data_IF_081954514781
#
_entry.id   IF_081954514781
#
_cell.length_a   1.000
_cell.length_b   1.000
_cell.length_c   1.000
_cell.angle_alpha   90.00
_cell.angle_beta   90.00
_cell.angle_gamma   90.00
#
_symmetry.space_group_name_H-M   'P 1'
#
loop_
_entity.id
_entity.type
_entity.pdbx_description
1 polymer ?
#
# COMPACT_ATOMS: atom_id res chain seq x y z
N UNK A 1 -6.95 -14.65 -4.01
CA UNK A 1 -6.75 -14.19 -2.59
C UNK A 1 -8.27 -14.92 -1.55
N UNK A 2 -7.95 -15.59 -0.14
CA UNK A 2 -9.17 -15.61 0.59
C UNK A 2 -9.79 -14.72 0.66
N UNK A 3 -11.12 -14.82 0.81
CA UNK A 3 -11.56 -13.26 1.46
C UNK A 3 -12.29 -13.69 2.76
N UNK A 4 -11.09 -12.96 3.88
CA UNK A 4 -11.27 -12.80 5.04
C UNK A 4 -12.71 -12.03 4.98
N UNK A 5 -13.48 -12.39 6.34
CA UNK A 5 -14.85 -11.67 6.66
C UNK A 5 -13.86 -10.41 7.03
N UNK A 6 -14.43 -9.59 6.70
CA UNK A 6 -13.76 -7.95 7.11
C UNK A 6 -14.27 -8.07 8.65
N UNK A 7 -15.31 -8.75 9.55
CA UNK A 7 -15.98 -9.36 10.84
C UNK A 7 -14.96 -9.64 11.30
N UNK A 8 -13.74 -10.41 11.01
CA UNK A 8 -12.81 -10.58 11.61
C UNK A 8 -11.28 -10.26 12.03
N UNK A 9 -11.54 -9.24 10.70
CA UNK A 9 -10.59 -8.62 10.78
C UNK A 9 -10.39 -7.27 12.54
N UNK A 10 -11.79 -6.72 12.33
CA UNK A 10 -11.79 -5.88 13.25
C UNK A 10 -11.41 -6.59 14.83
N UNK A 11 -11.68 -8.28 14.89
CA UNK A 11 -11.03 -8.90 15.92
C UNK A 11 -9.70 -9.16 16.40
N UNK A 12 -8.72 -8.95 15.37
CA UNK A 12 -8.01 -9.17 15.59
C UNK A 12 -6.94 -8.29 16.56
N UNK A 13 -6.03 -8.54 17.52
CA UNK A 13 -5.29 -7.60 18.15
C UNK A 13 -4.22 -6.72 17.08
N UNK A 14 -3.82 -6.05 17.42
CA UNK A 14 -2.98 -4.67 16.50
C UNK A 14 -1.31 -5.70 16.07
N UNK A 15 -1.39 -6.46 17.26
CA UNK A 15 -0.17 -7.52 16.23
C UNK A 15 -0.33 -8.42 15.35
N UNK A 16 -1.47 -9.14 15.58
CA UNK A 16 -1.99 -10.05 14.18
C UNK A 16 -2.50 -9.59 12.79
N UNK A 17 -3.15 -8.12 13.25
CA UNK A 17 -3.45 -7.55 12.14
C UNK A 17 -2.02 -7.05 11.31
N UNK A 18 -0.94 -6.66 12.16
CA UNK A 18 0.24 -6.11 11.27
C UNK A 18 0.73 -7.33 10.79
N UNK A 19 1.03 -8.50 11.07
CA UNK A 19 1.24 -9.82 10.39
C UNK A 19 1.21 -10.03 9.08
N UNK A 20 -0.73 -9.66 9.53
CA UNK A 20 -0.94 -10.15 8.31
C UNK A 20 -1.18 -8.88 7.15
N UNK A 21 -1.33 -7.98 7.03
CA UNK A 21 -0.86 -7.16 6.08
C UNK A 21 0.61 -6.78 5.76
N UNK A 22 1.71 -7.26 6.59
CA UNK A 22 2.80 -7.61 6.03
C UNK A 22 2.72 -8.74 5.22
N UNK A 23 2.10 -10.14 5.50
CA UNK A 23 2.16 -11.42 4.88
C UNK A 23 1.24 -11.54 3.50
N UNK A 24 0.35 -10.60 3.59
CA UNK A 24 -1.06 -11.20 2.54
C UNK A 24 -0.71 -10.03 1.55
N UNK A 25 -0.48 -8.92 2.38
CA UNK A 25 -1.10 -7.75 1.35
C UNK A 25 0.58 -7.26 0.71
N UNK A 26 1.51 -6.90 1.73
CA UNK A 26 2.75 -6.03 1.33
C UNK A 26 3.83 -6.62 1.06
N UNK A 27 3.98 -8.02 0.92
CA UNK A 27 4.80 -8.83 0.06
C UNK A 27 4.08 -9.07 -1.54
N UNK A 28 2.85 -9.48 -1.10
CA UNK A 28 2.03 -10.02 -2.17
C UNK A 28 2.11 -8.93 -3.29
N UNK A 29 1.79 -7.63 -2.72
CA UNK A 29 1.86 -6.33 -4.30
C UNK A 29 3.15 -6.32 -4.73
N UNK A 30 4.58 -6.44 -3.52
CA UNK A 30 5.26 -6.10 -3.80
C UNK A 30 5.96 -7.04 -4.77
N UNK A 31 5.91 -8.58 -4.93
CA UNK A 31 5.65 -9.29 -5.66
C UNK A 31 5.42 -9.24 -6.95
N UNK A 32 4.17 -8.41 -7.11
CA UNK A 32 3.20 -8.65 -8.19
C UNK A 32 3.85 -7.19 -9.25
N UNK A 33 4.11 -5.89 -8.17
CA UNK A 33 5.12 -5.13 -8.88
C UNK A 33 6.53 -5.26 -9.45
N UNK A 34 7.32 -6.29 -8.59
CA UNK A 34 8.57 -6.05 -9.19
C UNK A 34 8.70 -6.85 -10.59
N UNK A 35 7.21 -8.43 -10.47
CA UNK A 35 6.50 -8.98 -11.90
C UNK A 35 6.21 -7.56 -13.06
N UNK A 36 5.70 -6.82 -12.91
CA UNK A 36 4.94 -5.78 -13.48
C UNK A 36 6.38 -5.09 -13.97
N UNK A 37 7.44 -4.34 -13.27
CA UNK A 37 8.41 -3.61 -13.68
C UNK A 37 9.35 -4.38 -14.78
N UNK A 38 9.48 -6.05 -14.63
CA UNK A 38 9.89 -6.31 -15.81
C UNK A 38 9.11 -6.15 -17.04
N UNK A 39 7.91 -6.21 -16.98
CA UNK A 39 6.97 -6.28 -18.35
C UNK A 39 7.40 -5.13 -18.68
N UNK A 40 7.32 -3.90 -17.94
CA UNK A 40 7.34 -2.28 -18.62
C UNK A 40 8.96 -2.37 -18.94
N UNK A 41 9.90 -3.04 -18.24
CA UNK A 41 10.86 -2.42 -18.78
C UNK A 41 11.71 -3.35 -20.33
N UNK A 42 10.68 -4.62 -20.90
CA UNK A 42 10.72 -5.01 -21.80
C UNK A 42 9.98 -4.35 -22.82
N UNK A 43 8.69 -3.78 -22.44
CA UNK A 43 8.00 -3.27 -23.12
C UNK A 43 8.79 -1.60 -23.59
N UNK A 44 9.36 -1.10 -22.59
CA UNK A 44 10.27 0.03 -22.90
C UNK A 44 11.38 0.16 -24.26
N UNK A 45 11.75 -1.32 -24.04
CA UNK A 45 13.23 -1.67 -25.54
C UNK A 45 12.32 -1.65 -26.55
N UNK A 46 11.00 -2.08 -26.76
CA UNK A 46 10.55 -2.34 -27.81
C UNK A 46 8.95 -1.58 -28.72
N UNK A 47 8.72 -0.72 -27.69
CA UNK A 47 7.35 0.29 -28.03
C UNK A 47 7.74 1.35 -28.55
N UNK A 48 6.65 1.60 -30.17
CA UNK A 48 7.13 2.88 -30.73
C UNK A 48 5.57 3.24 -30.21
N UNK A 49 4.55 2.91 -30.19
CA UNK A 49 3.37 3.50 -30.38
C UNK A 49 3.36 4.97 -29.24
N UNK A 50 3.30 6.08 -29.55
CA UNK A 50 3.46 7.35 -28.35
C UNK A 50 2.63 7.11 -27.18
N UNK A 51 1.31 6.47 -27.33
CA UNK A 51 0.32 6.32 -26.33
C UNK A 51 0.68 4.95 -25.29
N UNK A 52 1.06 4.24 -26.10
CA UNK A 52 1.51 2.72 -24.96
C UNK A 52 2.77 3.29 -24.33
N UNK A 53 3.65 4.16 -24.98
CA UNK A 53 4.96 4.96 -24.02
C UNK A 53 4.66 5.61 -23.03
N UNK A 54 3.31 6.49 -23.16
CA UNK A 54 2.90 6.93 -21.84
C UNK A 54 2.48 6.34 -21.38
N UNK A 55 1.71 5.19 -21.61
CA UNK A 55 0.82 4.28 -20.31
C UNK A 55 2.21 3.40 -19.70
N UNK A 56 3.02 2.80 -20.40
CA UNK A 56 4.36 2.36 -19.66
C UNK A 56 5.07 2.88 -18.67
N UNK A 57 5.28 4.73 -19.03
CA UNK A 57 5.53 5.48 -18.22
C UNK A 57 5.05 5.48 -17.00
N UNK A 58 3.99 5.52 -17.01
CA UNK A 58 3.05 5.69 -16.41
C UNK A 58 2.97 4.68 -14.96
N UNK A 59 2.60 3.41 -15.88
CA UNK A 59 2.45 2.33 -15.24
C UNK A 59 4.12 2.08 -13.88
N UNK A 60 5.23 2.37 -14.94
CA UNK A 60 6.56 2.28 -14.03
C UNK A 60 6.52 3.48 -12.78
N UNK A 61 6.18 4.67 -13.19
CA UNK A 61 6.14 5.48 -12.13
C UNK A 61 4.83 5.06 -11.14
N UNK A 62 4.11 4.52 -11.45
CA UNK A 62 2.98 3.67 -10.03
C UNK A 62 3.56 2.95 -9.93
N UNK A 63 4.40 1.68 -10.31
CA UNK A 63 5.20 0.52 -9.70
C UNK A 63 6.42 1.08 -8.89
N UNK A 64 6.90 2.04 -8.67
CA UNK A 64 7.95 2.72 -8.59
C UNK A 64 7.56 3.54 -6.69
N UNK A 65 6.66 4.28 -6.95
CA UNK A 65 5.49 5.02 -5.79
C UNK A 65 5.49 3.88 -5.09
N UNK A 66 4.28 2.88 -5.18
CA UNK A 66 3.57 1.51 -4.55
C UNK A 66 5.22 1.01 -3.92
N UNK A 67 6.61 0.50 -4.49
CA UNK A 67 7.42 -0.11 -4.05
C UNK A 67 8.48 0.89 -3.20
N UNK A 68 8.18 2.04 -3.30
CA UNK A 68 8.60 3.26 -2.43
C UNK A 68 8.10 3.00 -0.63
N UNK A 69 6.59 2.79 -0.94
CA UNK A 69 5.82 3.62 0.33
C UNK A 69 5.61 1.78 0.90
N UNK A 70 5.48 0.56 -0.11
CA UNK A 70 5.81 -0.47 1.00
C UNK A 70 7.03 -0.70 1.71
N UNK A 71 8.28 -0.25 1.12
CA UNK A 71 9.46 -0.35 2.22
C UNK A 71 9.10 0.49 3.41
N UNK A 72 8.87 1.33 3.07
CA UNK A 72 8.80 2.70 4.57
C UNK A 72 7.75 2.01 5.55
N UNK A 73 6.41 1.13 4.83
CA UNK A 73 6.03 0.63 5.49
C UNK A 73 6.40 -0.30 6.55
N UNK A 74 7.76 -1.32 5.74
CA UNK A 74 8.04 -2.35 6.42
C UNK A 74 9.19 -1.70 7.27
N UNK A 75 9.87 -0.80 6.80
CA UNK A 75 10.84 -0.30 7.49
C UNK A 75 10.76 0.35 8.78
N UNK A 76 9.57 1.43 8.43
CA UNK A 76 9.23 2.21 9.77
C UNK A 76 7.15 2.02 10.46
N UNK A 77 6.69 1.37 9.86
CA UNK A 77 4.93 1.78 10.07
C UNK A 77 4.95 0.56 10.64
N UNK A 78 5.44 -0.71 10.94
CA UNK A 78 5.27 -2.07 11.08
C UNK A 78 5.90 -2.15 12.40
N UNK A 79 7.74 -1.54 12.10
CA UNK A 79 8.25 -1.40 13.58
C UNK A 79 7.50 -0.97 14.52
N UNK A 80 7.14 0.42 13.75
CA UNK A 80 6.01 1.21 15.15
C UNK A 80 4.72 0.95 15.41
N UNK A 81 3.90 0.10 14.68
CA UNK A 81 2.77 -0.77 14.94
C UNK A 81 2.95 -2.14 15.95
N UNK A 82 3.85 -2.36 16.32
CA UNK A 82 4.87 -3.03 17.22
C UNK A 82 5.02 -2.73 18.27
N UNK A 83 5.67 -1.95 18.08
CA UNK A 83 5.95 -1.08 19.51
C UNK A 83 4.25 -0.47 20.50
N UNK A 84 3.69 0.26 19.32
CA UNK A 84 2.37 0.59 19.88
C UNK A 84 2.13 -0.46 20.78
N UNK A 85 1.42 -1.28 19.94
CA UNK A 85 1.11 -2.54 20.49
C UNK A 85 1.50 -3.07 21.84
N UNK A 86 3.23 -3.32 21.88
CA UNK A 86 3.45 -3.51 23.33
C UNK A 86 3.78 -2.45 24.25
N UNK A 87 3.49 -1.10 23.95
CA UNK A 87 3.08 -0.23 24.69
C UNK A 87 2.15 -0.07 25.49
N UNK A 88 0.26 -0.39 24.83
CA UNK A 88 -0.66 -0.43 25.28
C UNK A 88 -0.90 -1.72 26.01
N UNK A 89 -0.14 -3.31 25.61
CA UNK A 89 -0.34 -3.98 26.30
C UNK A 89 0.49 -3.69 27.78
N UNK A 90 1.75 -3.00 28.04
CA UNK A 90 2.04 -2.70 29.42
C UNK A 90 1.85 -1.59 29.68
N UNK A 91 0.85 -0.87 29.87
CA UNK A 91 -0.01 0.32 30.53
C UNK A 91 1.07 0.99 30.59
N UNK A 92 2.13 1.72 29.46
CA UNK A 92 2.74 2.54 29.43
C UNK A 92 1.60 4.00 29.02
N UNK A 93 2.12 5.18 29.63
CA UNK A 93 1.63 6.76 29.81
C UNK A 93 2.76 7.21 29.17
N UNK A 94 2.51 7.76 27.89
CA UNK A 94 3.13 8.76 26.78
C UNK A 94 3.50 10.09 27.69
N UNK A 95 3.02 10.76 28.51
CA UNK A 95 2.38 11.98 29.14
C UNK A 95 3.53 12.15 30.57
N UNK A 96 4.12 10.73 31.02
CA UNK A 96 4.94 10.50 31.80
C UNK A 96 6.07 10.14 31.26
N UNK A 97 6.19 9.75 30.27
CA UNK A 97 7.33 9.32 29.72
C UNK A 97 8.62 10.88 29.80
N UNK A 98 9.53 10.60 30.12
CA UNK A 98 10.74 11.61 30.49
C UNK A 98 11.13 12.64 29.42
N UNK A 99 10.04 12.46 28.49
CA UNK A 99 10.66 13.05 27.04
C UNK A 99 11.47 12.75 26.35
N UNK A 100 11.51 11.32 26.84
CA UNK A 100 12.13 10.04 25.54
C UNK A 100 11.24 9.60 24.57
N UNK A 101 10.21 9.54 24.43
CA UNK A 101 9.45 9.13 23.59
C UNK A 101 9.68 9.75 22.59
N UNK A 102 10.27 8.98 21.40
CA UNK A 102 10.56 9.66 20.42
C UNK A 102 10.08 9.19 18.57
N UNK A 103 8.82 8.82 19.19
CA UNK A 103 7.81 7.98 18.33
C UNK A 103 6.91 8.99 17.83
N UNK A 104 6.92 9.35 16.88
CA UNK A 104 6.41 10.18 15.91
C UNK A 104 5.19 9.49 15.63
N UNK A 105 3.88 9.61 15.90
CA UNK A 105 2.48 8.81 16.12
C UNK A 105 1.54 9.30 15.15
N UNK A 106 2.00 10.88 14.97
CA UNK A 106 0.85 11.29 13.95
C UNK A 106 1.39 11.06 12.42
N UNK A 107 3.01 11.43 12.45
CA UNK A 107 3.65 11.53 11.37
C UNK A 107 3.47 10.06 10.78
N UNK A 108 3.53 9.14 11.14
CA UNK A 108 2.88 7.06 10.87
C UNK A 108 2.18 7.68 9.74
N UNK A 109 0.80 8.18 10.50
CA UNK A 109 -0.56 7.78 10.10
C UNK A 109 -0.87 9.01 9.12
N UNK A 110 -0.07 10.06 8.57
CA UNK A 110 -0.15 11.09 7.60
C UNK A 110 0.54 10.25 6.38
N UNK A 111 1.54 10.04 6.52
CA UNK A 111 2.48 8.78 5.36
C UNK A 111 1.55 8.20 5.07
N UNK A 112 0.85 7.57 5.25
CA UNK A 112 -0.04 6.23 4.89
C UNK A 112 -1.19 7.11 4.20
N UNK A 113 -1.65 7.59 5.14
CA UNK A 113 -3.11 8.51 4.09
C UNK A 113 -2.46 9.21 2.50
N UNK A 114 -1.39 9.93 2.89
CA UNK A 114 -0.64 10.19 1.55
C UNK A 114 -0.66 9.79 0.81
N UNK A 115 0.42 8.03 1.22
CA UNK A 115 0.28 6.64 0.18
C UNK A 115 -0.69 7.02 -0.42
N UNK A 116 -1.84 6.20 0.09
CA UNK A 116 -3.24 6.63 -0.76
C UNK A 116 -3.28 7.00 -1.65
N UNK A 117 -3.40 8.32 -1.24
CA UNK A 117 -3.88 9.67 -2.04
C UNK A 117 -2.77 9.16 -3.22
N UNK A 118 -1.60 9.43 -3.65
CA UNK A 118 -0.67 9.47 -4.50
C UNK A 118 -0.82 8.14 -5.40
N UNK A 119 -0.83 7.15 -5.05
CA UNK A 119 -1.05 5.96 -5.92
C UNK A 119 -2.30 6.15 -6.34
N UNK A 120 -3.41 6.51 -5.70
CA UNK A 120 -4.53 6.61 -6.00
C UNK A 120 -4.75 7.54 -7.05
N UNK A 121 -4.25 8.48 -7.11
CA UNK A 121 -3.53 9.49 -8.15
C UNK A 121 -3.51 9.23 -9.66
N UNK A 122 -2.22 8.06 -9.26
CA UNK A 122 -1.43 7.56 -10.58
C UNK A 122 -2.92 6.38 -11.29
N UNK A 123 -2.97 5.69 -10.34
CA UNK A 123 -3.81 4.95 -10.48
C UNK A 123 -5.06 5.15 -11.82
N UNK A 124 -5.85 6.46 -10.82
CA UNK A 124 -6.84 7.32 -12.14
C UNK A 124 -6.43 7.41 -13.48
N UNK A 125 -4.97 8.40 -13.06
CA UNK A 125 -4.29 8.29 -14.70
C UNK A 125 -4.02 7.72 -15.83
N UNK A 126 -4.29 6.26 -15.03
CA UNK A 126 -3.66 5.00 -16.17
C UNK A 126 -4.76 4.48 -16.49
N UNK A 127 -5.48 4.36 -15.63
CA UNK A 127 -7.63 4.57 -15.85
C UNK A 127 -7.79 5.12 -17.02
N UNK A 128 -7.89 6.43 -17.57
CA UNK A 128 -8.13 7.33 -17.98
C UNK A 128 -7.53 6.99 -19.76
N UNK A 129 -6.13 6.63 -19.38
CA UNK A 129 -4.98 6.30 -20.57
C UNK A 129 -5.82 4.86 -21.32
N UNK A 130 -6.17 3.52 -20.20
CA UNK A 130 -5.93 2.39 -20.72
C UNK A 130 -7.74 1.94 -21.90
N UNK A 131 -8.61 3.21 -21.53
CA UNK A 131 -9.89 3.48 -22.02
C UNK A 131 -9.86 3.27 -24.08
N UNK A 132 -8.77 3.88 -24.41
CA UNK A 132 -9.07 4.34 -25.77
C UNK A 132 -7.54 3.31 -26.65
N UNK A 133 -6.87 3.01 -26.11
CA UNK A 133 -5.11 2.79 -26.34
C UNK A 133 -5.23 1.40 -27.51
N UNK A 134 -6.47 0.17 -27.60
CA UNK A 134 -6.53 -0.59 -28.74
C UNK A 134 -7.61 -1.22 -28.43
N UNK A 135 -8.36 -1.43 -30.00
CA UNK A 135 -9.36 -2.43 -30.08
C UNK A 135 -8.92 -4.44 -28.99
N UNK A 136 -9.17 -5.00 -28.24
CA UNK A 136 -8.67 -6.05 -27.24
C UNK A 136 -8.36 -6.79 -28.16
N UNK A 137 -8.44 -7.24 -29.73
CA UNK A 137 -7.63 -8.20 -30.28
C UNK A 137 -6.19 -7.77 -30.65
N UNK A 138 -6.01 -6.47 -30.68
CA UNK A 138 -4.69 -5.83 -31.41
C UNK A 138 -3.54 -5.70 -30.89
N UNK A 139 -3.54 -5.46 -29.48
CA UNK A 139 -2.64 -5.08 -28.71
C UNK A 139 -1.64 -6.63 -28.42
N UNK A 140 -0.05 -5.86 -28.51
CA UNK A 140 0.73 -6.95 -28.60
C UNK A 140 0.87 -7.60 -26.72
N UNK A 141 1.39 -9.14 -27.22
CA UNK A 141 0.95 -9.76 -25.85
C UNK A 141 1.73 -9.10 -24.53
N UNK A 142 2.80 -8.39 -24.67
CA UNK A 142 3.26 -7.91 -23.15
C UNK A 142 2.82 -7.07 -22.36
N UNK A 143 2.17 -6.18 -23.74
CA UNK A 143 1.19 -4.89 -23.38
C UNK A 143 -0.13 -5.08 -22.34
N UNK A 144 -0.55 -6.53 -23.04
CA UNK A 144 -1.68 -7.41 -22.13
C UNK A 144 -1.22 -7.97 -20.94
N UNK A 145 -0.26 -8.25 -20.89
CA UNK A 145 0.64 -9.42 -19.53
C UNK A 145 0.33 -7.66 -18.27
N UNK A 146 1.12 -6.92 -18.82
CA UNK A 146 1.13 -5.58 -18.09
C UNK A 146 0.11 -5.08 -17.27
N UNK A 147 -1.05 -4.69 -18.57
CA UNK A 147 -2.35 -4.34 -18.43
C UNK A 147 -2.96 -5.23 -16.97
N UNK A 148 -2.73 -6.90 -16.96
CA UNK A 148 -3.41 -7.12 -16.39
C UNK A 148 -2.65 -7.21 -14.69
N UNK A 149 -1.40 -7.09 -14.99
CA UNK A 149 -0.89 -6.60 -13.59
C UNK A 149 -0.69 -5.57 -12.83
N UNK A 150 -1.07 -4.96 -13.94
CA UNK A 150 -1.69 -3.46 -13.10
C UNK A 150 -3.28 -3.41 -12.80
N UNK A 151 -3.78 -4.37 -12.89
CA UNK A 151 -5.19 -4.43 -12.97
C UNK A 151 -4.78 -4.92 -11.55
N UNK A 152 -4.15 -6.48 -11.25
CA UNK A 152 -4.23 -7.11 -10.18
C UNK A 152 -3.74 -5.88 -8.83
N UNK A 153 -2.72 -5.17 -9.37
CA UNK A 153 -1.71 -4.38 -8.37
C UNK A 153 -3.05 -3.58 -8.06
N UNK A 154 -4.23 -2.70 -8.14
CA UNK A 154 -5.37 -1.96 -8.49
C UNK A 154 -6.05 -1.97 -7.76
N UNK A 155 -6.94 -3.95 -7.92
CA UNK A 155 -7.60 -4.81 -6.76
C UNK A 155 -7.33 -4.92 -5.37
N UNK A 156 -5.40 -5.13 -5.61
CA UNK A 156 -5.24 -5.35 -3.93
C UNK A 156 -4.79 -4.66 -3.50
N UNK A 157 -4.62 -2.97 -3.86
CA UNK A 157 -4.16 -1.66 -3.26
C UNK A 157 -5.53 -1.31 -2.71
N UNK A 158 -6.97 -1.23 -3.47
CA UNK A 158 -7.94 -1.23 -2.99
C UNK A 158 -8.42 -2.21 -1.95
N UNK A 159 -8.18 -3.60 -1.53
CA UNK A 159 -8.62 -4.16 -0.50
C UNK A 159 -7.67 -3.77 0.43
N UNK A 160 -6.37 -3.42 0.58
CA UNK A 160 -4.95 -2.98 0.99
C UNK A 160 -5.95 -2.06 2.19
N UNK A 161 -6.15 -0.42 1.18
CA UNK A 161 -6.53 1.04 1.53
C UNK A 161 -7.96 0.69 2.29
N UNK A 162 -8.71 -0.12 2.27
CA UNK A 162 -10.22 -0.22 2.71
C UNK A 162 -10.14 -0.85 4.11
N UNK A 163 -8.93 -1.54 4.54
CA UNK A 163 -8.56 -2.40 5.73
C UNK A 163 -7.68 -1.45 6.55
N UNK A 164 -6.92 -0.55 6.02
CA UNK A 164 -5.79 0.37 6.50
C UNK A 164 -6.64 1.39 6.94
N UNK A 165 -7.99 2.55 6.44
CA UNK A 165 -8.18 3.19 6.57
C UNK A 165 -9.89 2.72 7.72
N UNK A 166 -10.28 1.55 7.71
CA UNK A 166 -11.39 1.37 8.43
C UNK A 166 -10.74 0.65 9.61
N UNK A 167 -9.99 -0.29 9.48
CA UNK A 167 -9.88 -1.44 10.62
C UNK A 167 -7.96 -0.88 11.40
N UNK A 168 -7.26 -0.48 10.35
CA UNK A 168 -6.10 -0.53 11.31
C UNK A 168 -5.50 1.23 11.76
N UNK A 169 -5.91 2.34 10.95
CA UNK A 169 -6.06 3.52 11.28
C UNK A 169 -7.07 3.70 12.78
N UNK A 170 -8.24 3.15 12.61
CA UNK A 170 -8.82 3.27 13.87
C UNK A 170 -8.28 2.55 15.21
N UNK A 171 -7.66 1.42 14.88
CA UNK A 171 -7.48 0.56 16.15
C UNK A 171 -5.89 0.92 16.66
N UNK A 172 -5.27 1.58 15.56
CA UNK A 172 -3.92 2.83 15.94
C UNK A 172 -4.75 3.90 16.85
N UNK A 173 -5.56 4.42 16.63
CA UNK A 173 -5.70 5.95 17.30
C UNK A 173 -6.25 5.69 18.44
N UNK A 174 -6.95 4.21 18.49
CA UNK A 174 -7.59 3.73 19.81
C UNK A 174 -6.65 3.43 20.88
N UNK A 175 -5.75 2.86 20.69
CA UNK A 175 -4.04 2.87 21.17
C UNK A 175 -3.59 3.68 21.56
N UNK A 176 -3.32 4.76 20.61
CA UNK A 176 -2.51 5.76 21.23
C UNK A 176 -3.54 6.71 21.98
N UNK A 177 -4.48 6.73 22.15
CA UNK A 177 -5.54 7.51 23.18
C UNK A 177 -5.23 6.43 24.69
N UNK A 178 -5.30 5.57 23.90
CA UNK A 178 -5.35 4.34 25.92
C UNK A 178 -3.56 4.53 26.34
N UNK A 179 -2.92 4.95 25.59
CA UNK A 179 -1.13 5.55 25.84
C UNK A 179 -1.38 6.75 26.36
N UNK A 180 -2.50 7.56 26.34
CA UNK A 180 -2.35 9.22 26.42
C UNK A 180 -1.29 9.81 25.34
N UNK A 181 -1.01 9.27 24.37
CA UNK A 181 -0.61 10.39 22.88
C UNK A 181 -1.28 11.73 23.22
N UNK A 182 -0.39 13.22 23.21
CA UNK A 182 -0.87 14.12 22.84
C UNK A 182 -0.82 14.31 21.38
N UNK A 183 -1.82 14.38 20.66
CA UNK A 183 -1.98 14.78 19.46
C UNK A 183 -1.13 16.33 18.90
#
# INVERSE_FOLDING_TARGET
>A
MARTLFSQLYKEDLTELTQRLEKEYYNEIDAVCKHAARHAAELEETESHPSSILYITLCVKLIDEIRFHIRLRKDLTIPYLYTLAQKATGSHDCRTCSGVCKVQHTLQMQNLREAHHRISELLERIQQLTKPLYLENDSPLNYKILRNEVMIIDNALTDLFYIEESVLIPKVAELQNAIHVTS
#
